data_IF_463722118595
#
_entry.id   IF_463722118595
#
_cell.length_a   1.000
_cell.length_b   1.000
_cell.length_c   1.000
_cell.angle_alpha   90.00
_cell.angle_beta   90.00
_cell.angle_gamma   90.00
#
_symmetry.space_group_name_H-M   'P 1'
#
loop_
_entity.id
_entity.type
_entity.pdbx_description
1 polymer ?
#
# COMPACT_ATOMS: atom_id res chain seq x y z
N UNK A 1 1.14 0.70 -12.18
CA UNK A 1 0.48 -0.11 -12.74
C UNK A 1 -1.13 -0.35 -12.92
N UNK A 2 -2.11 -1.36 -14.26
CA UNK A 2 -3.15 -1.74 -13.93
C UNK A 2 -3.45 -2.28 -13.06
N UNK A 3 -4.62 -2.51 -12.45
CA UNK A 3 -5.54 -3.34 -11.53
C UNK A 3 -6.60 -3.76 -11.85
N UNK A 4 -6.90 -5.03 -12.09
CA UNK A 4 -8.79 -5.14 -11.99
C UNK A 4 -9.29 -5.28 -10.57
N UNK A 5 -10.27 -3.99 -10.81
CA UNK A 5 -11.12 -4.34 -9.60
C UNK A 5 -12.24 -5.81 -9.96
N UNK A 6 -12.39 -6.31 -8.77
CA UNK A 6 -13.26 -7.68 -8.35
C UNK A 6 -14.51 -7.56 -8.38
N UNK A 7 -15.13 -6.42 -8.06
CA UNK A 7 -16.95 -6.29 -8.10
C UNK A 7 -17.14 -5.47 -9.27
N UNK A 8 -16.10 -5.19 -10.27
CA UNK A 8 -16.82 -4.13 -11.77
C UNK A 8 -15.91 -4.96 -12.65
N UNK A 9 -15.10 -5.40 -12.53
CA UNK A 9 -14.18 -5.88 -13.77
C UNK A 9 -13.68 -5.13 -14.59
N UNK A 10 -13.48 -3.50 -13.84
CA UNK A 10 -12.57 -2.40 -14.87
C UNK A 10 -11.16 -2.35 -14.20
N UNK A 11 -10.74 -1.90 -15.03
CA UNK A 11 -9.00 -2.03 -15.00
C UNK A 11 -8.66 -0.35 -15.10
N UNK A 12 -8.22 -0.09 -13.55
CA UNK A 12 -7.75 1.27 -13.29
C UNK A 12 -6.46 1.30 -13.66
N UNK A 13 -6.32 2.66 -13.64
CA UNK A 13 -4.54 3.21 -13.27
C UNK A 13 -4.31 2.92 -12.09
N UNK A 14 -3.46 2.66 -11.03
CA UNK A 14 -2.89 2.62 -9.73
C UNK A 14 -1.67 3.24 -10.09
N UNK A 15 -1.79 4.94 -9.58
CA UNK A 15 -0.70 5.31 -9.32
C UNK A 15 -0.12 5.76 -7.58
N UNK A 16 1.09 5.64 -7.40
CA UNK A 16 1.75 6.25 -5.99
C UNK A 16 0.93 7.71 -5.49
N UNK A 17 0.46 8.11 -6.45
CA UNK A 17 -0.78 9.37 -5.77
C UNK A 17 -2.02 8.81 -5.52
N UNK A 18 -2.28 8.23 -6.41
CA UNK A 18 -3.77 7.56 -5.72
C UNK A 18 -3.95 6.26 -4.77
N UNK A 19 -3.03 5.85 -4.44
CA UNK A 19 -2.62 4.73 -3.30
C UNK A 19 -2.55 6.13 -2.12
N UNK A 20 -1.90 6.91 -1.86
CA UNK A 20 -1.59 8.25 -0.97
C UNK A 20 -3.35 8.49 -0.81
N UNK A 21 -4.14 8.72 -1.83
CA UNK A 21 -5.21 9.94 -1.79
C UNK A 21 -6.20 8.86 -0.84
N UNK A 22 -6.11 6.98 -1.36
CA UNK A 22 -6.48 6.28 -0.95
C UNK A 22 -6.39 5.86 1.09
N UNK A 23 -5.10 5.65 0.91
CA UNK A 23 -4.55 5.75 2.59
C UNK A 23 -5.06 6.78 3.43
N UNK A 24 -5.18 8.76 2.97
CA UNK A 24 -5.75 9.35 3.91
C UNK A 24 -7.29 9.31 3.72
N UNK A 25 -7.90 8.81 3.25
CA UNK A 25 -9.02 8.78 3.25
C UNK A 25 -9.70 7.56 3.76
N UNK A 26 -8.72 6.37 3.85
CA UNK A 26 -8.68 5.15 4.71
C UNK A 26 -8.55 5.53 6.09
N UNK A 27 -7.01 6.21 6.32
CA UNK A 27 -6.50 6.58 7.60
C UNK A 27 -6.06 7.98 8.01
N UNK A 28 -6.93 9.09 8.20
CA UNK A 28 -7.08 10.68 8.12
C UNK A 28 -5.68 10.61 8.82
N UNK A 29 -5.40 10.01 9.98
CA UNK A 29 -4.02 10.53 10.91
C UNK A 29 -3.04 9.83 10.53
N UNK A 30 -3.21 9.21 9.44
CA UNK A 30 -1.59 8.35 9.29
C UNK A 30 -0.42 9.49 8.67
N UNK A 31 -0.07 9.79 9.25
CA UNK A 31 1.16 10.49 8.56
C UNK A 31 2.16 10.94 7.56
N UNK A 32 1.56 10.16 6.43
CA UNK A 32 2.16 9.68 4.90
C UNK A 32 1.74 10.77 3.93
N UNK A 33 2.81 11.49 3.58
CA UNK A 33 3.32 12.23 2.20
C UNK A 33 3.11 11.63 0.72
N UNK A 34 2.79 12.77 0.08
CA UNK A 34 2.52 11.84 -1.28
C UNK A 34 4.02 11.68 -1.62
N UNK A 35 4.82 12.22 -1.19
CA UNK A 35 6.63 12.12 -1.38
C UNK A 35 6.87 11.23 -0.82
N UNK A 36 6.58 10.80 0.62
CA UNK A 36 6.64 9.28 1.02
C UNK A 36 6.33 7.91 0.35
N UNK A 37 4.96 8.29 -0.09
CA UNK A 37 5.19 6.78 -1.15
C UNK A 37 5.37 6.83 -2.67
N UNK A 38 5.90 7.84 -2.95
CA UNK A 38 6.97 7.82 -4.13
C UNK A 38 8.40 7.54 -3.89
N UNK A 39 8.70 7.29 -1.85
CA UNK A 39 10.15 6.79 -1.65
C UNK A 39 9.99 5.63 -1.89
N UNK A 40 8.66 5.47 -1.31
CA UNK A 40 8.29 3.68 -0.97
C UNK A 40 8.18 2.58 -2.42
N UNK A 41 7.29 3.45 -3.10
CA UNK A 41 7.50 2.96 -4.43
C UNK A 41 8.81 2.68 -5.45
N UNK A 42 9.86 3.30 -5.27
CA UNK A 42 11.07 3.73 -6.23
C UNK A 42 12.22 2.49 -4.95
N UNK A 43 11.88 2.10 -3.35
CA UNK A 43 12.65 1.33 -3.00
C UNK A 43 13.27 2.89 -2.10
N UNK A 44 13.64 3.89 -2.08
CA UNK A 44 14.38 4.98 -1.43
C UNK A 44 14.20 5.10 0.10
N UNK A 45 13.57 4.27 0.25
CA UNK A 45 12.62 4.48 2.00
C UNK A 45 12.29 2.99 2.51
N UNK A 46 12.72 2.70 3.85
CA UNK A 46 11.40 2.08 4.38
C UNK A 46 10.31 2.32 4.99
N UNK A 47 8.77 1.75 4.40
CA UNK A 47 7.74 1.77 5.25
C UNK A 47 7.70 1.88 7.03
N UNK A 48 7.14 2.51 7.54
CA UNK A 48 6.80 2.55 8.75
C UNK A 48 5.67 1.35 9.22
N UNK A 49 5.79 0.84 9.94
CA UNK A 49 4.77 -0.66 10.59
C UNK A 49 3.61 -0.15 10.44
N UNK A 50 3.20 0.97 11.20
CA UNK A 50 1.58 1.88 10.87
C UNK A 50 1.25 2.11 9.00
N UNK A 51 2.46 2.06 8.40
CA UNK A 51 1.97 2.18 6.72
C UNK A 51 1.73 0.57 6.59
N UNK A 52 2.34 0.13 6.53
CA UNK A 52 2.68 -1.30 6.49
C UNK A 52 0.98 -1.90 6.15
N UNK A 53 0.86 -1.85 7.81
CA UNK A 53 -0.54 -2.23 8.10
C UNK A 53 -1.70 -1.48 7.75
N UNK A 54 -1.77 -0.27 7.25
CA UNK A 54 -2.93 0.61 6.33
C UNK A 54 -2.81 0.11 5.06
N UNK A 55 -1.50 -0.10 4.20
CA UNK A 55 -1.60 -0.37 3.19
C UNK A 55 -1.77 -1.73 3.51
N UNK A 56 -1.79 -2.86 3.75
CA UNK A 56 -2.17 -4.81 3.62
C UNK A 56 -3.75 -4.42 4.11
N UNK A 57 -4.16 -2.86 4.82
CA UNK A 57 -5.70 -3.14 5.20
C UNK A 57 -6.51 -2.95 3.76
N UNK A 58 -5.93 -1.92 3.14
CA UNK A 58 -5.79 -1.16 1.86
C UNK A 58 -6.15 -1.78 0.65
N UNK A 59 -4.95 -3.05 0.21
CA UNK A 59 -5.35 -3.79 -1.00
C UNK A 59 -6.26 -5.18 0.01
N UNK A 60 -6.24 -5.44 0.99
CA UNK A 60 -6.63 -6.73 1.76
C UNK A 60 -6.03 -7.98 1.21
N UNK A 61 -5.03 -7.73 2.14
CA UNK A 61 -4.21 -8.80 2.29
C UNK A 61 -3.42 -8.58 4.00
N UNK A 62 -2.87 -9.98 4.65
CA UNK A 62 -2.03 -9.78 5.39
C UNK A 62 -1.05 -8.48 5.12
N UNK A 63 -0.51 -8.46 6.72
CA UNK A 63 0.57 -7.45 6.90
C UNK A 63 1.66 -8.38 6.86
N UNK A 64 2.12 -9.87 6.89
CA UNK A 64 3.09 -10.26 6.26
C UNK A 64 2.90 -10.43 4.78
N UNK A 65 2.06 -10.89 4.33
CA UNK A 65 2.39 -10.37 2.83
C UNK A 65 3.81 -9.25 2.64
N UNK A 66 4.13 -8.63 2.82
CA UNK A 66 5.15 -7.27 2.85
C UNK A 66 6.67 -7.87 3.23
N UNK A 67 6.28 -8.81 4.17
CA UNK A 67 7.68 -9.85 4.39
C UNK A 67 7.96 -10.77 3.49
N UNK A 68 9.31 -10.52 3.09
CA UNK A 68 9.98 -11.88 2.59
C UNK A 68 9.69 -13.57 3.24
N UNK A 69 9.69 -14.57 2.42
CA UNK A 69 8.97 -15.85 3.21
C UNK A 69 10.17 -16.22 3.78
N UNK A 70 11.18 -15.96 3.90
CA UNK A 70 12.19 -16.82 4.71
C UNK A 70 11.93 -16.46 6.43
N UNK A 71 10.96 -15.01 6.23
CA UNK A 71 10.72 -14.59 7.76
C UNK A 71 9.20 -14.73 8.16
N UNK A 72 8.68 -15.37 7.27
CA UNK A 72 6.93 -16.38 7.52
C UNK A 72 7.89 -17.87 8.48
N UNK A 73 6.80 -18.24 9.55
CA UNK A 73 6.22 -19.04 10.26
C UNK A 73 6.31 -20.32 9.33
N UNK A 74 6.51 -21.40 9.83
CA UNK A 74 6.43 -22.82 8.97
C UNK A 74 5.03 -22.91 9.35
#
# INVERSE_FOLDING_TARGET
>A
MNVRMLDTDRVRKLTPLRIQRMLKEQAPDLPVSQTQIYRYFHGEAPPRLDVVYELARLFGVPPSYFMPDEFLPE
#
